data_IF_618003912030
#
_entry.id   IF_618003912030
#
_cell.length_a   1.000
_cell.length_b   1.000
_cell.length_c   1.000
_cell.angle_alpha   90.00
_cell.angle_beta   90.00
_cell.angle_gamma   90.00
#
_symmetry.space_group_name_H-M   'P 1'
#
loop_
_entity.id
_entity.type
_entity.pdbx_description
1 polymer ?
#
# COMPACT_ATOMS: atom_id res chain seq x y z
N UNK A 1 1.65 -15.34 -21.66
CA UNK A 1 1.49 -14.30 -21.70
C UNK A 1 3.63 -14.41 -21.11
N UNK A 2 3.96 -13.54 -21.90
CA UNK A 2 5.28 -13.08 -21.90
C UNK A 2 5.61 -12.84 -20.71
N UNK A 3 7.13 -13.36 -20.40
CA UNK A 3 8.16 -12.59 -19.80
C UNK A 3 7.98 -11.01 -19.09
N UNK A 4 7.63 -10.15 -20.88
CA UNK A 4 8.07 -9.17 -21.00
C UNK A 4 6.46 -8.68 -20.68
N UNK A 5 5.69 -9.18 -20.86
CA UNK A 5 4.27 -8.57 -20.65
C UNK A 5 3.72 -8.62 -19.20
N UNK A 6 4.39 -9.76 -18.82
CA UNK A 6 4.42 -10.14 -17.14
C UNK A 6 5.17 -8.86 -16.23
N UNK A 7 6.35 -8.44 -16.53
CA UNK A 7 6.85 -7.33 -16.09
C UNK A 7 6.19 -6.01 -16.12
N UNK A 8 5.69 -5.71 -17.61
CA UNK A 8 4.82 -4.42 -17.51
C UNK A 8 3.70 -4.32 -16.91
N UNK A 9 2.81 -5.62 -17.21
CA UNK A 9 1.48 -5.88 -15.87
C UNK A 9 1.83 -5.61 -14.32
N UNK A 10 3.09 -5.93 -13.91
CA UNK A 10 3.44 -6.10 -12.46
C UNK A 10 3.88 -4.76 -12.14
N UNK A 11 4.39 -4.02 -13.58
CA UNK A 11 5.09 -2.64 -12.74
C UNK A 11 3.58 -1.64 -13.35
N UNK A 12 2.77 -1.98 -13.89
CA UNK A 12 1.66 -1.31 -13.90
C UNK A 12 0.89 -1.24 -12.77
N UNK A 13 0.39 -2.08 -12.37
CA UNK A 13 -0.52 -2.66 -11.07
C UNK A 13 0.63 -2.03 -9.83
N UNK A 14 1.92 -2.18 -9.71
CA UNK A 14 2.59 -1.36 -8.60
C UNK A 14 2.28 0.12 -8.51
N UNK A 15 2.58 0.69 -9.87
CA UNK A 15 2.04 1.68 -10.48
C UNK A 15 0.55 2.11 -9.34
N UNK A 16 -0.47 1.12 -9.90
CA UNK A 16 -1.29 1.65 -9.83
C UNK A 16 -1.76 1.69 -7.98
N UNK A 17 -0.97 0.65 -7.63
CA UNK A 17 -1.38 0.16 -6.32
C UNK A 17 -0.36 1.67 -5.41
N UNK A 18 0.74 2.01 -5.63
CA UNK A 18 1.12 3.65 -5.22
C UNK A 18 0.19 4.87 -5.48
N UNK A 19 -0.63 4.97 -5.90
CA UNK A 19 -1.27 6.00 -6.97
C UNK A 19 -2.39 5.98 -5.96
N UNK A 20 -3.28 4.52 -5.50
CA UNK A 20 -4.22 4.19 -5.05
C UNK A 20 -3.94 4.90 -3.12
N UNK A 21 -2.86 4.68 -3.41
CA UNK A 21 -2.30 5.03 -1.51
C UNK A 21 -1.89 6.26 -1.40
N UNK A 22 -1.85 7.26 -2.16
CA UNK A 22 -1.31 8.53 -2.27
C UNK A 22 -2.70 9.44 -1.48
N UNK A 23 -4.02 9.01 -1.90
CA UNK A 23 -5.58 9.84 -1.64
C UNK A 23 -5.42 9.28 -0.13
N UNK A 24 -5.20 7.98 -0.08
CA UNK A 24 -5.56 7.39 1.38
C UNK A 24 -5.08 8.17 2.46
N UNK A 25 -3.50 8.30 2.28
CA UNK A 25 -2.69 9.04 3.32
C UNK A 25 -2.97 10.71 3.60
N UNK A 26 -3.52 11.08 2.54
CA UNK A 26 -3.52 12.67 2.98
C UNK A 26 -5.41 12.67 3.83
N UNK A 27 -6.10 11.60 2.92
CA UNK A 27 -7.36 11.43 3.85
C UNK A 27 -7.57 11.13 5.52
N UNK A 28 -6.36 10.26 5.83
CA UNK A 28 -6.03 9.43 7.36
C UNK A 28 -5.64 10.96 7.96
N UNK A 29 -4.91 11.72 7.43
CA UNK A 29 -3.99 12.49 7.98
C UNK A 29 -4.92 13.84 7.94
N UNK A 30 -6.38 14.02 7.41
CA UNK A 30 -7.11 14.69 7.50
C UNK A 30 -7.85 14.32 8.71
N UNK A 31 -8.51 12.78 9.04
CA UNK A 31 -9.30 12.41 9.38
C UNK A 31 -8.16 12.57 11.17
N UNK A 32 -7.04 12.32 11.18
CA UNK A 32 -6.08 12.71 12.33
C UNK A 32 -6.10 13.70 12.93
N UNK A 33 -6.36 14.95 11.87
CA UNK A 33 -6.39 16.29 12.37
C UNK A 33 -7.94 16.60 12.87
N UNK A 34 -8.62 16.32 12.77
CA UNK A 34 -10.22 16.46 12.73
C UNK A 34 -10.13 15.90 13.97
N UNK A 35 -9.52 14.91 13.99
CA UNK A 35 -9.89 13.79 15.94
C UNK A 35 -9.09 14.48 16.53
N UNK A 36 -7.86 15.08 16.68
CA UNK A 36 -7.29 16.00 17.66
C UNK A 36 -8.15 17.42 17.87
N UNK A 37 -8.92 18.31 16.77
CA UNK A 37 -9.44 18.91 17.19
C UNK A 37 -11.19 19.14 17.63
N UNK A 38 -11.49 17.44 17.46
CA UNK A 38 -12.70 17.13 18.67
C UNK A 38 -12.23 16.75 19.81
N UNK A 39 -11.14 15.90 19.70
CA UNK A 39 -10.35 16.28 21.13
C UNK A 39 -9.65 17.05 22.03
N UNK A 40 -9.60 18.36 21.48
CA UNK A 40 -9.23 19.50 22.37
C UNK A 40 -10.51 20.33 22.52
N UNK A 41 -11.82 19.65 21.84
CA UNK A 41 -13.34 20.87 22.40
C UNK A 41 -13.53 19.47 23.14
N UNK A 42 -13.40 18.18 23.52
CA UNK A 42 -14.16 17.57 24.61
C UNK A 42 -13.40 17.68 26.14
N UNK A 43 -12.26 17.73 25.99
CA UNK A 43 -11.15 18.30 26.99
C UNK A 43 -11.01 19.50 27.25
N UNK A 44 -11.91 20.69 26.92
CA UNK A 44 -11.89 21.72 27.52
C UNK A 44 -13.55 21.89 27.60
N UNK A 45 -14.24 20.61 27.57
CA UNK A 45 -15.94 20.64 27.47
C UNK A 45 -16.69 21.65 26.89
N UNK A 46 -16.19 22.04 25.67
CA UNK A 46 -16.85 22.73 24.95
C UNK A 46 -17.94 21.40 23.72
N UNK A 47 -19.04 21.88 23.24
CA UNK A 47 -19.74 21.51 21.91
C UNK A 47 -18.72 20.77 20.85
N UNK A 48 -19.12 19.50 20.49
CA UNK A 48 -17.90 19.03 19.67
C UNK A 48 -18.94 19.40 18.07
N UNK A 49 -18.39 20.51 17.07
CA UNK A 49 -18.59 20.91 16.22
C UNK A 49 -19.05 20.15 15.19
N UNK A 50 -17.76 18.96 14.97
CA UNK A 50 -17.85 17.57 13.67
C UNK A 50 -18.87 16.71 14.13
N UNK A 51 -20.25 17.09 13.92
CA UNK A 51 -20.90 16.16 14.12
C UNK A 51 -21.00 15.10 13.06
N UNK A 52 -20.09 14.86 11.99
CA UNK A 52 -20.38 14.01 10.53
C UNK A 52 -19.16 13.23 11.05
N UNK A 53 -18.02 13.72 11.45
CA UNK A 53 -16.95 13.11 11.82
C UNK A 53 -16.84 11.27 11.64
N UNK A 54 -17.83 11.00 12.75
CA UNK A 54 -17.93 9.39 12.98
C UNK A 54 -18.32 8.55 11.45
N UNK A 55 -19.27 9.35 11.04
CA UNK A 55 -19.99 8.55 10.08
C UNK A 55 -19.33 8.83 8.49
N UNK A 56 -18.36 10.04 8.52
CA UNK A 56 -17.58 10.21 7.53
C UNK A 56 -16.47 8.74 7.35
N UNK A 57 -15.57 8.78 8.62
CA UNK A 57 -14.22 8.16 9.15
C UNK A 57 -15.25 6.64 8.51
N UNK A 58 -16.58 6.42 9.49
CA UNK A 58 -16.62 4.62 9.26
C UNK A 58 -17.22 4.18 7.92
N UNK A 59 -17.20 5.33 7.05
CA UNK A 59 -17.82 5.30 5.22
C UNK A 59 -16.77 4.87 4.97
N UNK A 60 -15.43 6.26 4.85
CA UNK A 60 -14.27 5.81 4.34
C UNK A 60 -13.84 4.57 4.67
N UNK A 61 -13.48 4.45 6.36
CA UNK A 61 -12.67 2.91 6.43
C UNK A 61 -13.28 1.83 5.74
N UNK A 62 -14.74 1.31 5.52
CA UNK A 62 -15.41 0.71 4.76
C UNK A 62 -15.08 0.60 3.44
N UNK A 63 -14.96 1.73 2.46
CA UNK A 63 -14.35 1.84 1.25
C UNK A 63 -13.12 1.59 0.94
N UNK A 64 -12.34 2.46 2.08
CA UNK A 64 -10.86 1.74 1.75
C UNK A 64 -10.87 -0.12 1.55
N UNK A 65 -11.77 -0.25 2.52
CA UNK A 65 -11.82 -1.82 2.53
C UNK A 65 -11.62 -2.95 1.79
N UNK A 66 -12.90 -2.06 1.13
CA UNK A 66 -13.60 -2.72 -0.26
C UNK A 66 -12.83 -2.76 -1.31
N UNK A 67 -11.85 -1.84 -1.31
CA UNK A 67 -10.74 -1.44 -2.56
C UNK A 67 -9.05 -2.03 -2.11
N UNK A 68 -9.04 -2.85 -0.72
CA UNK A 68 -8.23 -3.41 -0.91
C UNK A 68 -8.23 -4.69 -0.99
N UNK A 69 -9.79 -5.07 -0.64
CA UNK A 69 -10.33 -6.49 -0.75
C UNK A 69 -9.89 -7.26 -2.64
N UNK A 70 -10.28 -5.98 -2.78
CA UNK A 70 -9.58 -6.33 -4.64
C UNK A 70 -8.41 -6.43 -4.83
N UNK A 71 -7.62 -6.38 -4.39
CA UNK A 71 -6.16 -6.23 -4.87
C UNK A 71 -5.67 -7.47 -4.07
N UNK A 72 -5.56 -8.16 -3.23
CA UNK A 72 -4.85 -9.47 -2.89
C UNK A 72 -5.10 -10.70 -3.95
N UNK A 73 -6.00 -10.58 -4.86
CA UNK A 73 -6.33 -11.86 -5.61
C UNK A 73 -5.29 -11.31 -6.77
N UNK A 74 -5.09 -9.89 -7.14
CA UNK A 74 -4.52 -9.28 -8.62
C UNK A 74 -2.92 -9.99 -8.58
N UNK A 75 -3.12 -9.60 -6.86
CA UNK A 75 -1.36 -10.04 -6.74
C UNK A 75 -1.15 -11.20 -6.60
N UNK A 76 -2.01 -12.26 -6.24
CA UNK A 76 -1.76 -13.68 -5.93
C UNK A 76 -1.97 -14.27 -7.24
N UNK A 77 -2.46 -13.82 -8.47
CA UNK A 77 -2.48 -14.19 -9.08
C UNK A 77 -1.08 -13.86 -10.38
N UNK A 78 -0.89 -12.81 -10.07
CA UNK A 78 0.22 -12.10 -10.57
C UNK A 78 1.66 -12.72 -10.26
N UNK A 79 1.63 -12.86 -9.27
CA UNK A 79 2.74 -13.86 -8.10
C UNK A 79 2.64 -14.86 -9.04
N UNK A 80 1.89 -15.87 -9.49
CA UNK A 80 1.39 -17.19 -9.91
C UNK A 80 2.23 -17.57 -10.96
N UNK A 81 1.76 -16.65 -11.90
CA UNK A 81 1.84 -16.57 -13.03
C UNK A 81 3.69 -16.41 -13.50
N UNK A 82 3.85 -15.44 -12.58
CA UNK A 82 5.77 -14.87 -12.64
C UNK A 82 6.33 -16.09 -12.15
N UNK A 83 5.58 -17.26 -11.53
CA UNK A 83 6.61 -18.07 -10.78
C UNK A 83 6.29 -19.42 -11.66
N UNK A 84 5.50 -19.39 -12.95
CA UNK A 84 5.04 -20.12 -13.79
C UNK A 84 6.30 -19.68 -14.83
N UNK A 85 6.31 -18.80 -14.98
CA UNK A 85 7.69 -18.23 -16.57
C UNK A 85 8.99 -19.04 -15.86
N UNK A 86 9.36 -19.93 -17.05
CA UNK A 86 10.41 -20.91 -16.90
C UNK A 86 11.51 -19.91 -16.64
N UNK A 87 12.93 -20.28 -16.00
CA UNK A 87 13.57 -19.03 -15.53
C UNK A 87 14.34 -18.37 -17.06
N UNK A 88 14.58 -19.83 -18.43
CA UNK A 88 14.95 -19.05 -19.28
C UNK A 88 14.59 -17.93 -20.22
N UNK A 89 13.30 -17.42 -19.72
CA UNK A 89 12.11 -16.42 -20.15
C UNK A 89 12.89 -14.74 -20.07
N UNK A 90 13.68 -15.20 -18.47
CA UNK A 90 14.03 -14.14 -17.75
C UNK A 90 15.01 -13.67 -18.82
N UNK A 91 15.23 -12.83 -19.76
CA UNK A 91 16.36 -12.84 -20.44
C UNK A 91 17.42 -11.26 -20.33
N UNK A 92 18.46 -11.57 -20.31
CA UNK A 92 19.37 -10.15 -20.09
C UNK A 92 19.08 -8.65 -20.34
N UNK A 93 18.02 -8.48 -21.83
CA UNK A 93 17.07 -7.07 -21.91
C UNK A 93 16.52 -7.18 -21.35
N UNK A 94 15.69 -8.06 -20.51
CA UNK A 94 14.56 -7.33 -19.72
C UNK A 94 15.56 -6.83 -17.80
N UNK A 95 16.68 -6.56 -18.03
CA UNK A 95 17.05 -6.43 -17.01
C UNK A 95 16.64 -4.89 -16.58
N UNK A 96 16.73 -3.92 -17.46
CA UNK A 96 16.86 -2.31 -17.09
C UNK A 96 15.18 -2.29 -17.07
N UNK A 97 13.82 -2.97 -17.50
CA UNK A 97 12.96 -2.86 -16.75
C UNK A 97 12.85 -3.85 -15.49
N UNK A 98 13.45 -4.98 -15.33
CA UNK A 98 13.22 -5.23 -14.09
C UNK A 98 13.63 -4.03 -12.79
N UNK A 99 14.89 -3.45 -12.98
CA UNK A 99 15.21 -2.60 -12.09
C UNK A 99 14.35 -1.21 -12.08
N UNK A 100 13.31 -0.93 -13.15
CA UNK A 100 12.47 -0.06 -13.60
C UNK A 100 11.26 -0.64 -12.35
N UNK A 101 11.14 -1.88 -12.31
CA UNK A 101 10.23 -2.17 -10.96
C UNK A 101 10.29 -2.48 -9.78
N UNK A 102 11.81 -2.33 -9.77
CA UNK A 102 12.62 -2.36 -8.29
C UNK A 102 12.17 -1.18 -7.70
N UNK A 103 12.58 -0.12 -8.62
CA UNK A 103 12.46 1.19 -8.04
C UNK A 103 10.98 1.45 -7.73
N UNK A 104 9.75 1.30 -8.81
CA UNK A 104 8.85 1.12 -8.40
C UNK A 104 8.31 0.73 -6.93
N UNK A 105 8.30 -0.51 -6.99
CA UNK A 105 8.33 -1.46 -5.64
C UNK A 105 8.80 -0.66 -4.16
N UNK A 106 9.94 0.12 -4.76
CA UNK A 106 10.57 0.83 -3.60
C UNK A 106 9.76 2.14 -3.02
N UNK A 107 9.42 2.85 -3.97
CA UNK A 107 8.78 3.87 -4.23
C UNK A 107 7.30 3.71 -3.47
N UNK A 108 6.61 2.52 -3.58
CA UNK A 108 5.19 1.81 -3.29
C UNK A 108 5.56 1.78 -1.73
N UNK A 109 6.46 1.28 -1.25
CA UNK A 109 7.15 0.65 0.49
C UNK A 109 7.17 2.32 0.79
N UNK A 110 7.68 3.35 0.24
CA UNK A 110 7.83 4.59 1.06
C UNK A 110 6.40 4.93 1.41
N UNK A 111 5.57 4.81 0.22
CA UNK A 111 4.29 5.52 0.79
C UNK A 111 3.71 4.45 1.60
N UNK A 112 4.40 3.37 1.72
CA UNK A 112 3.37 2.73 3.18
C UNK A 112 3.85 2.41 4.25
N UNK A 113 4.96 3.16 4.25
CA UNK A 113 5.93 3.97 5.58
C UNK A 113 5.12 5.14 5.79
N UNK A 114 4.80 6.08 5.18
CA UNK A 114 4.55 7.46 4.94
C UNK A 114 2.53 7.14 5.65
N UNK A 115 1.86 5.95 5.30
CA UNK A 115 0.70 5.59 5.56
C UNK A 115 0.71 5.03 6.83
N UNK A 116 1.60 4.22 7.49
CA UNK A 116 1.74 3.60 8.65
C UNK A 116 2.04 4.41 9.56
N UNK A 117 2.75 5.90 9.50
CA UNK A 117 3.39 6.98 9.99
C UNK A 117 1.84 8.12 10.44
N UNK A 118 0.78 8.02 9.28
CA UNK A 118 -0.35 8.65 9.56
C UNK A 118 -1.19 7.74 10.70
N UNK A 119 -1.17 6.48 10.38
CA UNK A 119 -2.01 5.43 11.29
C UNK A 119 -1.92 5.82 12.43
N UNK A 120 -0.15 5.37 12.52
CA UNK A 120 0.30 5.98 14.23
C UNK A 120 -0.41 7.51 14.70
N UNK A 121 -0.09 8.23 13.62
CA UNK A 121 -0.62 9.41 14.88
C UNK A 121 -2.06 9.42 14.96
N UNK A 122 -2.62 8.63 14.17
CA UNK A 122 -4.59 8.83 14.27
C UNK A 122 -4.78 7.86 15.38
N UNK A 123 -3.97 6.99 15.47
CA UNK A 123 -4.10 5.98 16.92
C UNK A 123 -3.89 6.49 18.08
N UNK A 124 -2.74 8.01 18.20
CA UNK A 124 -2.52 8.12 19.00
C UNK A 124 -3.59 9.17 19.30
N UNK A 125 -4.20 10.13 18.72
CA UNK A 125 -5.11 10.94 18.61
C UNK A 125 -6.34 9.85 19.38
N UNK A 126 -6.95 8.59 18.44
CA UNK A 126 -8.01 7.96 18.72
C UNK A 126 -8.01 7.38 20.41
N UNK A 127 -6.89 6.64 21.19
CA UNK A 127 -6.81 6.47 22.35
C UNK A 127 -7.33 7.59 23.70
N UNK A 128 -7.17 8.24 23.08
CA UNK A 128 -8.30 9.53 23.98
C UNK A 128 -9.15 9.89 23.49
N UNK A 129 -9.72 9.07 22.78
CA UNK A 129 -11.24 9.38 21.74
C UNK A 129 -12.23 8.37 22.40
N UNK A 130 -13.23 8.49 23.03
CA UNK A 130 -14.56 7.82 24.12
C UNK A 130 -15.70 8.38 24.07
N UNK A 131 -15.90 9.55 23.20
CA UNK A 131 -17.02 9.55 22.37
C UNK A 131 -17.96 9.11 21.78
N UNK A 132 -17.66 8.13 20.40
CA UNK A 132 -18.36 7.72 19.42
C UNK A 132 -17.19 6.54 19.53
N UNK A 133 -17.99 5.95 18.63
CA UNK A 133 -17.72 4.25 18.03
C UNK A 133 -16.96 4.42 16.74
N UNK A 134 -16.02 4.40 16.43
CA UNK A 134 -15.21 4.44 15.46
C UNK A 134 -15.00 3.07 14.99
N UNK A 135 -14.72 2.70 13.35
CA UNK A 135 -14.40 1.23 12.69
C UNK A 135 -12.45 1.29 12.50
N UNK A 136 -11.94 1.60 13.89
CA UNK A 136 -10.54 1.44 13.62
C UNK A 136 -9.69 0.03 13.40
N UNK A 137 -10.23 -0.56 13.63
CA UNK A 137 -10.19 -2.60 14.66
C UNK A 137 -10.29 -2.89 12.90
N UNK A 138 -11.12 -1.98 12.09
CA UNK A 138 -10.90 -2.22 10.01
C UNK A 138 -10.12 -1.18 9.85
N UNK A 139 -9.58 -0.09 10.17
CA UNK A 139 -8.76 0.40 9.63
C UNK A 139 -7.42 -0.40 10.30
N UNK A 140 -7.10 -0.57 11.13
CA UNK A 140 -5.67 -1.98 11.75
C UNK A 140 -5.87 -2.38 10.66
N UNK A 141 -6.72 -3.62 9.94
CA UNK A 141 -7.20 -4.38 9.61
C UNK A 141 -6.25 -3.83 7.88
N UNK A 142 -6.97 -3.04 7.70
CA UNK A 142 -6.20 -2.52 6.03
C UNK A 142 -5.09 -2.10 6.31
N UNK A 143 -4.50 -1.36 7.24
CA UNK A 143 -2.70 -0.88 7.52
C UNK A 143 -2.17 -2.43 7.36
N UNK A 144 -2.68 -3.71 7.52
CA UNK A 144 -1.83 -4.98 8.37
C UNK A 144 -2.05 -5.14 6.84
N UNK A 145 -3.02 -5.39 6.18
CA UNK A 145 -3.31 -5.90 4.90
C UNK A 145 -1.99 -4.95 3.78
N UNK A 146 -2.13 -3.51 3.71
CA UNK A 146 -1.12 -3.11 3.07
C UNK A 146 -0.38 -2.96 3.52
N UNK A 147 0.78 -3.15 4.34
CA UNK A 147 2.01 -3.84 5.12
C UNK A 147 2.22 -4.94 4.65
N UNK A 148 1.68 -5.99 4.61
CA UNK A 148 1.59 -7.02 4.09
C UNK A 148 1.90 -7.49 2.39
N UNK A 149 1.28 -6.67 1.84
CA UNK A 149 0.84 -7.06 0.02
C UNK A 149 2.01 -5.66 -0.23
N UNK A 150 2.32 -4.92 0.39
CA UNK A 150 3.69 -3.89 -0.11
C UNK A 150 5.00 -5.32 0.15
N UNK A 151 4.75 -6.00 1.22
CA UNK A 151 6.51 -6.43 1.25
C UNK A 151 6.69 -7.91 0.20
N UNK A 152 5.17 -8.64 0.37
CA UNK A 152 5.31 -9.70 -0.77
C UNK A 152 5.65 -9.03 -2.52
N UNK A 153 5.13 -7.72 -2.67
CA UNK A 153 5.83 -6.85 -4.13
C UNK A 153 7.13 -6.95 -4.02
N UNK A 154 7.61 -6.14 -2.91
CA UNK A 154 9.33 -5.61 -2.79
C UNK A 154 10.21 -6.99 -2.87
N UNK A 155 9.62 -8.20 -2.38
CA UNK A 155 10.25 -9.24 -2.62
C UNK A 155 9.76 -10.09 -3.93
N UNK A 156 8.93 -9.81 -4.51
CA UNK A 156 8.72 -10.52 -6.06
C UNK A 156 9.44 -8.97 -6.67
N UNK A 157 9.75 -8.51 -6.99
CA UNK A 157 10.73 -7.00 -8.05
C UNK A 157 11.90 -7.52 -7.46
N UNK A 158 12.71 -8.19 -6.31
CA UNK A 158 13.83 -8.27 -6.05
C UNK A 158 14.19 -9.82 -6.82
N UNK A 159 13.20 -10.42 -6.29
CA UNK A 159 13.33 -11.98 -7.44
C UNK A 159 13.29 -11.75 -8.72
N UNK A 160 12.78 -10.90 -9.56
CA UNK A 160 12.99 -10.63 -10.92
C UNK A 160 13.93 -9.97 -11.00
N UNK A 161 14.19 -8.76 -10.44
CA UNK A 161 15.70 -8.40 -10.67
C UNK A 161 16.62 -8.94 -11.00
N UNK A 162 16.96 -10.21 -9.61
CA UNK A 162 17.68 -11.60 -9.56
C UNK A 162 18.37 -12.39 -10.68
N UNK A 163 17.19 -12.37 -11.04
CA UNK A 163 16.62 -13.44 -12.41
C UNK A 163 17.65 -12.85 -13.81
N UNK A 164 17.30 -11.97 -14.03
CA UNK A 164 17.19 -10.84 -15.36
C UNK A 164 19.11 -10.32 -15.22
N UNK A 165 19.58 -10.47 -13.86
CA UNK A 165 21.01 -10.00 -13.66
C UNK A 165 22.23 -10.86 -13.51
N UNK A 166 21.47 -12.36 -13.54
CA UNK A 166 22.33 -13.20 -13.21
C UNK A 166 23.11 -13.83 -15.17
N UNK A 167 21.76 -13.75 -15.36
CA UNK A 167 21.75 -13.67 -17.28
C UNK A 167 22.79 -12.58 -17.82
N UNK A 168 22.93 -11.51 -17.32
CA UNK A 168 23.77 -10.32 -18.03
C UNK A 168 25.16 -10.96 -17.95
N UNK A 169 26.05 -11.57 -16.75
CA UNK A 169 27.01 -12.12 -16.93
C UNK A 169 27.96 -13.16 -17.33
N UNK A 170 27.79 -13.41 -19.06
CA UNK A 170 27.94 -14.43 -19.67
C UNK A 170 29.51 -13.64 -19.79
N UNK A 171 29.47 -12.22 -19.78
CA UNK A 171 30.57 -11.57 -20.49
C UNK A 171 31.10 -10.45 -19.55
N UNK A 172 31.75 -10.53 -18.54
CA UNK A 172 32.75 -10.27 -17.82
C UNK A 172 34.04 -10.63 -17.90
N UNK A 173 34.71 -10.45 -19.52
CA UNK A 173 36.01 -10.30 -19.34
C UNK A 173 36.80 -9.13 -19.78
#
# INVERSE_FOLDING_TARGET
MTAEELLEQTSQQCESYRLLLMPVITTLSDFGRRLLQINQQIRKNLEVRDNEFTEQFNNYVAHLRSLLDKREPVWTELRNQIRQVPPSSWTADLALDAKGLNSRAKALSRACDDFNAQYDIFCKHYKNFTAAKLNVWLLTACQNDITSLTEKILLLAREIARQTEQKRSPHAE
#
